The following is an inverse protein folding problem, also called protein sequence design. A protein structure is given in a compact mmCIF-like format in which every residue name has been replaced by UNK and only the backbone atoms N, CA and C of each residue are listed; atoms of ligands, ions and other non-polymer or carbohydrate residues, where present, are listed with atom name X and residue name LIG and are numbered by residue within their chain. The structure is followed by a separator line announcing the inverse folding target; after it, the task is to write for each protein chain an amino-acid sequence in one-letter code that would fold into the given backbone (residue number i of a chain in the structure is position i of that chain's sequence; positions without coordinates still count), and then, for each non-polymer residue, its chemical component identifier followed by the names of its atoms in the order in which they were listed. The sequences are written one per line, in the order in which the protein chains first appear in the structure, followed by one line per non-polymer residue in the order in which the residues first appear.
data_IF_488577071820
#
_entry.id   IF_488577071820
#
_cell.length_a   1.000
_cell.length_b   1.000
_cell.length_c   1.000
_cell.angle_alpha   90.00
_cell.angle_beta   90.00
_cell.angle_gamma   90.00
#
_symmetry.space_group_name_H-M   'P 1'
#
loop_
_entity.id
_entity.type
_entity.pdbx_description
1 polymer ?
#
# COMPACT_ATOMS: atom_id res chain seq x y z
N UNK A 1 4.23 -21.66 -8.42
CA UNK A 1 5.53 -21.02 -8.39
C UNK A 1 6.41 -21.76 -9.40
N UNK A 2 6.48 -22.84 -9.97
CA UNK A 2 6.81 -23.60 -11.04
C UNK A 2 8.12 -23.90 -10.72
N UNK A 3 8.73 -24.01 -9.81
CA UNK A 3 10.38 -24.18 -9.73
C UNK A 3 9.76 -25.87 -8.91
N UNK A 4 10.72 -26.51 -9.68
CA UNK A 4 10.60 -28.09 -9.26
C UNK A 4 11.88 -28.71 -8.07
N UNK A 5 11.66 -28.47 -6.56
CA UNK A 5 12.54 -27.98 -5.91
C UNK A 5 13.50 -29.19 -5.95
N UNK A 6 12.86 -30.47 -6.35
CA UNK A 6 13.37 -31.60 -6.30
C UNK A 6 14.45 -31.53 -7.20
N UNK A 7 14.24 -31.14 -8.38
CA UNK A 7 15.67 -30.78 -9.46
C UNK A 7 16.38 -29.90 -9.17
N UNK A 8 16.10 -28.87 -8.06
CA UNK A 8 16.89 -28.19 -7.92
C UNK A 8 17.64 -28.36 -6.97
N UNK A 9 17.61 -29.38 -5.89
CA UNK A 9 18.36 -30.05 -5.06
C UNK A 9 19.45 -30.66 -5.55
N UNK A 10 18.97 -31.72 -6.53
CA UNK A 10 19.81 -32.79 -7.00
C UNK A 10 20.81 -32.01 -8.02
N UNK A 11 20.46 -30.46 -8.51
CA UNK A 11 21.63 -29.62 -9.45
C UNK A 11 22.83 -29.24 -8.67
N UNK A 12 22.25 -28.78 -7.23
CA UNK A 12 23.43 -28.48 -6.40
C UNK A 12 23.99 -29.24 -5.98
N UNK A 13 25.54 -29.08 -6.17
CA UNK A 13 26.48 -29.62 -5.49
C UNK A 13 26.73 -30.02 -4.07
N UNK A 14 27.12 -28.19 -3.76
CA UNK A 14 27.01 -27.88 -2.71
C UNK A 14 25.99 -27.53 -1.74
N UNK A 15 25.16 -27.59 -1.29
CA UNK A 15 23.76 -27.33 0.18
C UNK A 15 24.38 -26.75 0.84
N UNK A 16 24.54 -25.42 1.13
CA UNK A 16 24.78 -24.87 2.56
C UNK A 16 23.17 -24.31 3.56
N UNK A 17 22.87 -24.70 4.14
CA UNK A 17 21.74 -24.45 5.14
C UNK A 17 21.88 -23.00 5.95
N UNK A 18 21.45 -22.41 6.04
CA UNK A 18 21.50 -21.00 6.81
C UNK A 18 20.74 -21.01 8.10
N UNK A 19 21.38 -20.97 9.35
CA UNK A 19 20.64 -21.41 10.41
C UNK A 19 20.24 -20.53 11.33
N UNK A 20 20.75 -19.31 10.84
CA UNK A 20 20.26 -18.09 11.96
C UNK A 20 19.04 -17.11 11.17
N UNK A 21 17.72 -16.66 11.60
CA UNK A 21 17.23 -15.89 11.10
C UNK A 21 17.46 -14.39 11.83
N UNK A 22 17.49 -13.60 10.78
CA UNK A 22 18.06 -11.97 11.47
C UNK A 22 16.15 -11.69 11.17
N UNK A 23 15.52 -11.63 11.11
CA UNK A 23 14.27 -10.98 10.89
C UNK A 23 13.05 -12.13 11.51
N UNK A 24 12.83 -13.22 12.10
CA UNK A 24 11.71 -13.85 12.64
C UNK A 24 11.43 -14.34 13.76
N UNK A 25 10.80 -13.58 14.87
CA UNK A 25 10.90 -13.39 16.50
C UNK A 25 10.81 -14.63 17.09
N UNK A 26 11.08 -14.64 18.10
CA UNK A 26 10.67 -16.32 18.87
C UNK A 26 9.62 -16.88 18.61
N UNK A 27 8.07 -15.92 18.77
CA UNK A 27 6.61 -16.31 19.35
C UNK A 27 6.72 -16.90 17.53
N UNK A 28 7.11 -15.97 16.52
CA UNK A 28 6.62 -16.10 15.12
C UNK A 28 7.37 -17.59 14.79
N UNK A 29 8.44 -17.51 15.05
CA UNK A 29 9.09 -19.15 14.81
C UNK A 29 8.47 -20.15 14.73
N UNK A 30 8.34 -20.48 16.38
CA UNK A 30 7.16 -21.70 16.29
C UNK A 30 6.23 -22.10 15.35
N UNK A 31 5.38 -21.14 14.75
CA UNK A 31 4.45 -21.25 13.84
C UNK A 31 5.06 -21.42 12.80
N UNK A 32 6.01 -21.02 12.33
CA UNK A 32 7.08 -21.06 10.77
C UNK A 32 7.03 -22.36 10.63
N UNK A 33 7.85 -22.94 11.91
CA UNK A 33 8.34 -24.25 11.94
C UNK A 33 7.04 -25.46 11.79
N UNK A 34 6.46 -25.45 12.58
CA UNK A 34 5.54 -25.85 11.90
C UNK A 34 4.58 -25.80 10.55
N UNK A 35 4.45 -25.24 10.24
CA UNK A 35 3.98 -24.87 8.93
C UNK A 35 5.17 -25.25 7.74
N UNK A 36 6.41 -25.65 8.27
CA UNK A 36 7.73 -25.81 7.62
C UNK A 36 7.57 -27.41 7.24
N UNK A 37 7.04 -27.90 8.74
CA UNK A 37 6.59 -29.43 8.90
C UNK A 37 5.40 -30.14 8.03
N UNK A 38 4.80 -29.46 7.75
CA UNK A 38 3.47 -29.89 6.29
C UNK A 38 4.16 -29.85 4.84
N UNK A 39 5.12 -28.91 4.72
CA UNK A 39 5.85 -28.93 3.57
C UNK A 39 6.63 -30.57 3.30
N UNK A 40 6.00 -31.60 2.13
CA UNK A 40 6.22 -32.58 1.98
C UNK A 40 7.54 -32.78 1.60
N UNK A 41 7.52 -31.70 0.33
CA UNK A 41 9.47 -31.88 -0.38
C UNK A 41 10.14 -30.33 0.15
N UNK A 42 10.79 -30.88 1.06
CA UNK A 42 11.48 -29.57 1.02
C UNK A 42 13.22 -30.20 2.33
N UNK A 43 14.21 -29.26 1.76
CA UNK A 43 15.43 -29.03 2.61
C UNK A 43 15.03 -29.27 4.61
N UNK A 44 15.15 -30.28 5.27
CA UNK A 44 15.41 -30.23 6.00
C UNK A 44 16.69 -29.07 6.77
N UNK A 45 15.30 -28.66 7.74
CA UNK A 45 17.01 -27.90 8.63
C UNK A 45 15.74 -27.07 9.87
N UNK A 46 17.16 -27.52 10.92
CA UNK A 46 17.36 -26.47 12.18
C UNK A 46 17.42 -25.25 12.14
N UNK A 47 16.83 -24.22 12.14
CA UNK A 47 16.87 -22.37 12.31
C UNK A 47 16.23 -22.08 13.54
N UNK A 48 17.20 -21.13 13.81
CA UNK A 48 17.12 -19.90 15.10
C UNK A 48 16.42 -18.75 15.06
N UNK A 49 15.38 -18.45 15.59
CA UNK A 49 14.52 -17.04 15.64
C UNK A 49 16.20 -16.17 15.81
N UNK A 50 15.36 -14.47 15.80
CA UNK A 50 16.23 -13.61 16.32
C UNK A 50 16.22 -14.15 18.08
N UNK A 51 16.94 -12.92 18.71
CA UNK A 51 16.84 -12.72 20.23
C UNK A 51 15.83 -12.10 20.40
N UNK A 52 15.11 -11.66 19.61
CA UNK A 52 13.67 -10.70 19.57
C UNK A 52 12.56 -11.57 19.99
N UNK A 53 11.85 -11.61 20.86
CA UNK A 53 10.26 -12.10 21.50
C UNK A 53 9.47 -12.69 20.48
N UNK A 54 8.87 -11.02 20.30
CA UNK A 54 7.92 -10.66 19.47
C UNK A 54 6.49 -11.40 19.93
N UNK A 55 5.49 -11.55 19.06
CA UNK A 55 4.00 -11.84 19.75
C UNK A 55 3.14 -12.44 17.96
N UNK A 56 2.15 -13.37 18.52
CA UNK A 56 1.26 -13.93 17.39
C UNK A 56 -0.15 -13.28 18.60
N UNK A 57 -1.11 -12.39 17.54
CA UNK A 57 -2.40 -12.21 18.31
C UNK A 57 -3.22 -12.96 17.06
N UNK A 58 -4.47 -13.62 17.64
CA UNK A 58 -5.57 -13.87 17.09
C UNK A 58 -6.87 -12.93 16.79
N UNK A 59 -7.82 -12.80 15.21
CA UNK A 59 -8.41 -12.06 15.59
C UNK A 59 -9.85 -12.43 14.95
N UNK A 60 -10.73 -12.09 15.33
CA UNK A 60 -12.15 -12.33 14.11
C UNK A 60 -12.11 -11.48 12.90
N UNK A 61 -12.38 -10.11 13.45
CA UNK A 61 -12.35 -9.09 12.41
C UNK A 61 -10.73 -8.53 12.49
N UNK A 62 -10.61 -7.59 11.37
CA UNK A 62 -9.90 -6.77 10.89
C UNK A 62 -9.89 -5.50 11.31
N UNK A 63 -10.91 -4.97 11.65
CA UNK A 63 -11.10 -3.92 12.42
C UNK A 63 -10.80 -3.97 14.46
N UNK A 64 -10.21 -5.22 14.71
CA UNK A 64 -9.90 -5.28 15.95
C UNK A 64 -8.57 -4.60 15.97
N UNK A 65 -7.80 -4.30 15.14
CA UNK A 65 -6.34 -3.96 14.85
C UNK A 65 -6.31 -2.82 15.45
N UNK A 66 -5.73 -1.86 16.36
CA UNK A 66 -5.28 -0.78 16.20
C UNK A 66 -3.69 -0.27 15.34
N UNK A 67 -4.48 -0.27 14.05
CA UNK A 67 -2.78 0.10 13.35
C UNK A 67 -2.38 1.74 13.15
N UNK A 68 -2.88 2.61 14.49
CA UNK A 68 -2.54 4.11 14.04
C UNK A 68 -1.24 4.37 14.28
N UNK A 69 0.11 3.40 14.56
CA UNK A 69 1.26 3.74 15.11
C UNK A 69 1.97 2.57 14.53
N UNK A 70 3.48 2.72 14.58
CA UNK A 70 3.82 2.11 13.70
C UNK A 70 3.77 1.28 12.20
N UNK A 71 4.83 0.97 11.34
CA UNK A 71 4.58 0.26 9.93
C UNK A 71 3.66 -0.91 10.26
N UNK A 72 3.20 -1.17 9.36
CA UNK A 72 1.85 -2.02 9.46
C UNK A 72 1.66 -2.85 7.66
N UNK A 73 1.88 -4.14 7.67
CA UNK A 73 1.59 -5.00 6.19
C UNK A 73 0.38 -6.03 6.17
N UNK A 74 -0.47 -5.50 5.69
CA UNK A 74 -1.46 -6.29 5.79
C UNK A 74 -1.49 -7.17 4.28
N UNK A 75 -1.53 -8.72 4.83
CA UNK A 75 -1.94 -9.96 3.43
C UNK A 75 -2.61 -10.30 3.22
N UNK A 76 -2.68 -10.75 2.10
CA UNK A 76 -3.73 -11.28 1.88
C UNK A 76 -3.68 -12.86 0.31
N UNK A 77 -3.89 -14.16 0.46
CA UNK A 77 -3.54 -14.95 -0.10
C UNK A 77 -4.20 -14.23 -1.50
N UNK A 78 -5.40 -13.49 -1.87
CA UNK A 78 -6.12 -13.26 -2.87
C UNK A 78 -5.81 -11.62 -3.01
N UNK A 79 -6.29 -10.80 -4.29
CA UNK A 79 -6.58 -9.64 -4.29
C UNK A 79 -8.12 -8.91 -4.20
N UNK A 80 -8.83 -10.09 -3.88
CA UNK A 80 -10.09 -9.73 -3.65
C UNK A 80 -10.28 -8.98 -2.44
N UNK A 81 -9.73 -9.57 -1.27
CA UNK A 81 -9.85 -9.41 0.16
C UNK A 81 -9.12 -8.12 0.43
N UNK A 82 -7.81 -7.93 -0.03
CA UNK A 82 -7.30 -6.77 -0.15
C UNK A 82 -8.07 -5.78 -0.68
N UNK A 83 -8.96 -5.93 -2.27
CA UNK A 83 -9.84 -4.87 -2.17
C UNK A 83 -11.03 -4.46 -1.32
N UNK A 84 -11.39 -5.16 -0.73
CA UNK A 84 -12.73 -5.34 0.11
C UNK A 84 -11.86 -4.25 0.83
N UNK A 85 -10.91 -4.29 1.70
CA UNK A 85 -10.24 -4.17 2.88
C UNK A 85 -9.73 -2.17 2.32
N UNK A 86 -9.26 -2.33 1.12
CA UNK A 86 -9.14 -0.72 0.78
C UNK A 86 -9.58 -0.08 0.88
N UNK A 87 -11.39 -0.45 0.18
CA UNK A 87 -12.25 0.54 0.01
C UNK A 87 -13.10 0.89 1.25
N UNK A 88 -12.88 -0.13 2.64
CA UNK A 88 -13.08 0.30 3.88
C UNK A 88 -12.04 0.82 4.59
N UNK A 89 -10.82 1.06 3.92
CA UNK A 89 -9.98 2.39 4.65
C UNK A 89 -9.99 3.25 3.94
N UNK A 90 -10.23 3.18 2.33
CA UNK A 90 -10.86 4.53 1.60
C UNK A 90 -12.50 5.54 2.32
N UNK A 91 -13.05 4.49 3.23
CA UNK A 91 -14.39 4.77 3.58
C UNK A 91 -13.97 5.53 4.72
N UNK A 92 -12.63 5.21 5.79
CA UNK A 92 -12.54 5.39 7.10
C UNK A 92 -11.34 6.79 6.89
N UNK A 93 -11.00 6.66 5.26
CA UNK A 93 -9.87 8.26 5.15
C UNK A 93 -8.66 7.86 6.16
N UNK A 94 -7.96 6.29 5.74
CA UNK A 94 -7.30 6.09 5.88
C UNK A 94 -6.27 6.01 4.34
N UNK A 95 -4.91 6.28 4.62
CA UNK A 95 -3.97 6.35 3.61
C UNK A 95 -3.42 5.22 3.48
N UNK A 96 -2.96 4.34 2.64
CA UNK A 96 -2.15 3.49 2.61
C UNK A 96 -1.56 3.44 1.10
N UNK A 97 -0.68 2.26 0.85
CA UNK A 97 -0.08 1.53 0.04
C UNK A 97 -0.61 0.49 -0.79
N UNK A 98 -0.96 0.12 -1.88
CA UNK A 98 -1.57 -1.30 -1.86
C UNK A 98 -0.70 -1.24 -3.36
N UNK A 99 0.10 -2.79 -3.03
CA UNK A 99 1.10 -2.84 -4.19
C UNK A 99 1.90 -1.81 -4.33
N UNK A 100 2.73 -1.19 -3.39
CA UNK A 100 3.31 -0.03 -3.50
C UNK A 100 2.96 0.84 -4.39
N UNK A 101 1.91 1.12 -4.56
CA UNK A 101 1.13 2.75 -4.89
C UNK A 101 0.56 3.07 -3.89
N UNK A 102 0.30 4.49 -3.72
CA UNK A 102 -0.57 4.97 -2.69
C UNK A 102 -2.15 5.15 -3.31
N UNK A 103 -2.96 5.00 -2.01
CA UNK A 103 -4.35 4.60 -2.46
C UNK A 103 -5.07 6.24 -2.62
N UNK A 104 -4.11 7.21 -2.89
CA UNK A 104 -4.61 8.39 -3.87
C UNK A 104 -3.42 8.60 -5.12
N UNK A 105 -4.05 9.36 -6.08
CA UNK A 105 -3.21 9.99 -7.46
C UNK A 105 -1.82 10.86 -6.47
N UNK A 106 -0.78 10.87 -6.79
CA UNK A 106 0.12 11.54 -6.76
C UNK A 106 0.20 13.04 -6.97
N UNK A 107 -0.32 13.04 -8.60
CA UNK A 107 0.02 13.73 -9.26
C UNK A 107 -1.28 14.84 -8.82
N UNK A 108 -2.26 14.53 -8.46
CA UNK A 108 -3.51 15.26 -7.53
C UNK A 108 -2.89 15.98 -6.79
N UNK A 109 -2.27 14.96 -5.71
CA UNK A 109 -1.99 15.06 -4.13
C UNK A 109 -0.72 16.60 -4.66
N UNK A 110 -0.05 16.13 -5.11
CA UNK A 110 1.07 17.30 -5.81
C UNK A 110 0.28 18.56 -6.12
N UNK A 111 -0.78 18.77 -6.62
CA UNK A 111 -1.47 19.52 -7.16
C UNK A 111 -2.39 20.09 -6.21
N UNK A 112 -2.67 20.08 -5.35
CA UNK A 112 -3.59 20.07 -4.04
C UNK A 112 -2.51 21.03 -3.54
N UNK A 113 -1.35 20.81 -2.98
CA UNK A 113 -0.14 21.22 -2.15
C UNK A 113 0.15 22.41 -2.86
N UNK A 114 0.40 22.16 -4.14
CA UNK A 114 0.77 23.56 -4.90
C UNK A 114 0.01 24.60 -4.40
N UNK A 115 -1.43 24.32 -5.06
CA UNK A 115 -2.68 25.31 -5.04
C UNK A 115 -2.81 25.88 -3.45
N UNK A 116 -2.13 25.16 -2.44
CA UNK A 116 -2.63 25.43 -1.10
C UNK A 116 -1.18 26.43 -1.15
N UNK A 117 0.05 25.92 -1.60
CA UNK A 117 1.34 27.09 -1.43
C UNK A 117 1.03 28.46 -2.46
N UNK A 118 0.33 28.28 -3.33
CA UNK A 118 0.03 29.38 -3.99
C UNK A 118 -0.84 30.36 -3.06
N UNK A 119 -1.92 29.90 -2.46
CA UNK A 119 -2.82 30.58 -1.61
C UNK A 119 -2.32 31.37 -0.33
N UNK A 120 -1.45 30.54 0.17
CA UNK A 120 -0.55 30.89 1.49
C UNK A 120 0.56 31.85 0.83
N UNK A 121 1.29 31.57 0.25
CA UNK A 121 2.51 32.52 -0.14
C UNK A 121 2.35 33.63 -1.34
N UNK A 122 1.23 33.45 -2.08
CA UNK A 122 1.04 34.36 -3.06
C UNK A 122 1.52 34.15 -4.59
N UNK A 123 2.67 33.36 -5.14
CA UNK A 123 3.01 32.57 -6.04
C UNK A 123 3.69 31.47 -6.09
N UNK A 124 3.71 31.01 -6.85
CA UNK A 124 4.50 29.79 -7.16
C UNK A 124 5.64 29.58 -8.34
N UNK A 125 6.48 27.90 -8.54
CA UNK A 125 6.94 28.03 -9.60
C UNK A 125 6.05 28.19 -11.29
N UNK A 126 6.90 28.42 -12.14
CA UNK A 126 6.21 27.73 -13.84
C UNK A 126 6.22 26.67 -13.69
N UNK A 127 7.47 25.80 -12.77
CA UNK A 127 7.08 24.15 -13.01
C UNK A 127 5.91 24.00 -12.30
N UNK A 128 5.59 24.06 -10.66
CA UNK A 128 4.49 23.94 -10.00
C UNK A 128 3.40 24.30 -11.05
N UNK A 129 2.88 25.75 -11.67
CA UNK A 129 2.36 26.12 -12.21
C UNK A 129 1.79 25.34 -13.36
N UNK A 130 2.92 24.33 -14.38
CA UNK A 130 2.73 23.52 -15.03
C UNK A 130 1.90 22.39 -14.07
N UNK A 131 2.05 21.73 -13.24
CA UNK A 131 2.10 20.73 -12.46
C UNK A 131 0.47 20.62 -12.22
N UNK A 132 0.32 21.72 -11.68
CA UNK A 132 -1.04 21.99 -11.07
C UNK A 132 -1.97 22.35 -12.27
N UNK A 133 -1.86 22.73 -13.60
CA UNK A 133 -2.67 23.10 -14.46
C UNK A 133 -3.00 21.39 -15.28
N UNK A 134 -2.18 20.75 -14.87
CA UNK A 134 -2.46 19.04 -15.75
C UNK A 134 -3.65 18.53 -15.05
N UNK A 135 -3.70 18.48 -13.53
CA UNK A 135 -5.13 18.16 -12.96
C UNK A 135 -5.95 19.21 -13.07
N UNK A 136 -6.13 20.72 -13.69
CA UNK A 136 -7.68 21.12 -13.41
C UNK A 136 -8.49 20.82 -14.55
N UNK A 137 -9.61 20.73 -14.11
CA UNK A 137 -10.53 20.86 -15.11
C UNK A 137 -10.66 22.06 -16.36
N UNK A 138 -10.69 21.81 -17.58
CA UNK A 138 -10.44 22.98 -18.51
C UNK A 138 -11.97 23.42 -19.32
N UNK A 139 -12.34 22.47 -19.01
CA UNK A 139 -13.93 23.14 -19.77
C UNK A 139 -15.12 22.78 -18.97
N UNK A 140 -16.35 23.45 -19.34
CA UNK A 140 -17.70 23.08 -18.63
C UNK A 140 -17.66 24.23 -17.75
N UNK A 141 -19.19 24.27 -16.92
CA UNK A 141 -19.09 24.95 -15.99
C UNK A 141 -18.04 25.01 -14.65
N UNK A 142 -17.30 23.70 -14.72
CA UNK A 142 -16.48 23.67 -13.11
C UNK A 142 -14.57 23.78 -13.81
N UNK A 143 -14.66 24.86 -14.98
CA UNK A 143 -13.09 24.83 -15.81
C UNK A 143 -12.46 25.51 -14.36
N UNK A 144 -11.11 25.01 -13.85
CA UNK A 144 -10.35 26.13 -13.30
C UNK A 144 -9.33 26.86 -14.08
N UNK A 145 -8.84 26.18 -15.56
CA UNK A 145 -8.43 27.04 -16.00
C UNK A 145 -8.43 26.74 -17.41
N UNK A 146 -8.28 28.15 -18.47
CA UNK A 146 -8.70 27.86 -19.70
C UNK A 146 -8.02 26.98 -20.64
N UNK A 147 -8.95 26.39 -21.38
CA UNK A 147 -8.42 25.85 -22.18
C UNK A 147 -7.18 26.61 -23.24
N UNK A 148 -6.01 25.27 -23.81
CA UNK A 148 -5.02 25.73 -24.15
C UNK A 148 -4.09 26.71 -23.30
N UNK A 149 -4.28 27.22 -21.69
CA UNK A 149 -3.52 27.98 -21.25
C UNK A 149 -2.18 27.48 -20.80
N UNK A 150 -2.39 26.28 -20.57
CA UNK A 150 -0.56 25.11 -20.27
C UNK A 150 0.16 26.04 -20.96
N UNK A 151 0.17 26.24 -22.10
CA UNK A 151 1.04 26.68 -23.54
C UNK A 151 1.78 28.15 -22.80
N UNK A 152 0.80 28.93 -22.30
CA UNK A 152 1.14 30.15 -22.11
C UNK A 152 2.13 30.28 -21.04
N UNK A 153 2.37 28.70 -20.20
CA UNK A 153 3.68 28.56 -19.31
C UNK A 153 5.04 27.86 -19.97
N UNK A 154 5.39 27.77 -21.31
CA UNK A 154 6.13 27.47 -21.59
C UNK A 154 7.27 28.78 -21.79
N UNK A 155 7.77 28.70 -20.64
CA UNK A 155 9.26 29.91 -20.24
C UNK A 155 9.90 29.22 -20.40
N UNK A 156 11.36 29.58 -20.70
CA UNK A 156 12.68 28.80 -20.42
C UNK A 156 13.04 28.52 -19.26
N UNK A 157 12.76 29.60 -17.96
CA UNK A 157 13.41 29.31 -17.11
C UNK A 157 12.00 28.90 -16.08
N UNK A 158 12.25 27.87 -15.94
CA UNK A 158 11.14 26.87 -15.26
C UNK A 158 11.00 27.57 -13.47
N UNK A 159 12.23 27.63 -13.08
CA UNK A 159 12.09 28.32 -11.82
C UNK A 159 11.79 29.91 -11.46
N UNK A 160 11.45 30.23 -12.61
CA UNK A 160 10.64 31.90 -12.21
C UNK A 160 9.95 31.82 -11.69
N UNK A 161 9.36 32.93 -10.35
CA UNK A 161 8.21 32.67 -9.77
C UNK A 161 7.06 33.42 -10.43
N UNK A 162 5.62 33.06 -10.72
CA UNK A 162 4.46 33.40 -10.92
C UNK A 162 3.57 33.51 -9.72
N UNK A 163 3.24 34.96 -9.80
CA UNK A 163 1.83 35.14 -8.81
C UNK A 163 0.53 34.56 -9.04
N UNK A 164 -0.52 34.74 -8.07
CA UNK A 164 -1.90 34.27 -8.58
C UNK A 164 -2.31 34.80 -9.52
N UNK A 165 -2.21 36.80 -9.38
CA UNK A 165 -2.69 37.16 -10.11
C UNK A 165 -2.14 37.51 -11.62
N UNK A 166 -1.26 36.84 -11.60
CA UNK A 166 -0.17 36.29 -13.14
C UNK A 166 -1.29 35.83 -13.72
N UNK A 167 -1.04 34.23 -12.95
CA UNK A 167 -1.50 33.14 -13.51
C UNK A 167 -3.20 33.72 -14.08
N UNK A 168 -4.14 34.66 -13.43
CA UNK A 168 -5.23 35.01 -13.90
C UNK A 168 -5.22 35.88 -15.03
N UNK A 169 -4.51 36.82 -14.98
CA UNK A 169 -4.20 37.97 -16.05
C UNK A 169 -3.69 37.43 -17.46
N UNK A 170 -2.41 36.74 -17.20
CA UNK A 170 -1.96 36.00 -18.41
C UNK A 170 -1.75 34.70 -18.80
N UNK A 171 -2.17 33.65 -17.51
CA UNK A 171 -1.96 32.04 -17.81
C UNK A 171 -3.61 31.65 -17.97
N UNK A 172 -4.77 32.45 -17.94
CA UNK A 172 -5.87 31.56 -18.10
C UNK A 172 -6.25 31.06 -16.17
N UNK A 173 -5.74 31.40 -15.25
CA UNK A 173 -6.46 31.03 -14.29
C UNK A 173 -7.72 31.25 -14.11
N UNK A 174 -9.09 30.41 -13.99
CA UNK A 174 -10.11 31.26 -13.48
C UNK A 174 -10.61 31.35 -12.22
N UNK A 175 -9.92 30.42 -11.39
CA UNK A 175 -10.48 30.49 -9.70
C UNK A 175 -10.33 31.47 -9.28
N UNK A 176 -11.40 31.52 -7.79
CA UNK A 176 -10.70 32.75 -6.69
C UNK A 176 -9.77 32.06 -5.90
N UNK A 177 -9.27 33.43 -4.98
CA UNK A 177 -7.79 32.88 -4.41
C UNK A 177 -8.42 31.31 -3.26
N UNK A 178 -9.49 32.03 -2.73
CA UNK A 178 -9.90 31.23 -1.72
C UNK A 178 -10.92 29.90 -1.61
N UNK A 179 -11.02 29.40 -3.24
CA UNK A 179 -11.41 28.07 -3.83
C UNK A 179 -10.35 27.11 -2.82
N UNK A 180 -11.05 25.78 -2.22
CA UNK A 180 -10.28 24.96 -1.54
C UNK A 180 -9.85 24.19 -3.11
N UNK A 181 -8.30 23.69 -2.16
CA UNK A 181 -8.15 22.96 -3.31
C UNK A 181 -9.02 21.68 -4.29
N UNK A 182 -9.51 20.71 -3.56
CA UNK A 182 -10.76 19.41 -3.59
C UNK A 182 -11.93 20.58 -5.05
N UNK A 183 -11.57 21.71 -5.10
CA UNK A 183 -12.69 22.41 -6.19
C UNK A 183 -12.04 22.59 -7.62
N UNK A 184 -10.47 23.11 -7.29
CA UNK A 184 -9.94 23.17 -7.93
C UNK A 184 -9.24 22.34 -8.83
N UNK A 185 -8.76 21.06 -8.71
CA UNK A 185 -8.11 20.12 -9.12
C UNK A 185 -9.64 18.96 -9.65
N UNK A 186 -9.39 18.39 -10.37
CA UNK A 186 -10.26 17.44 -11.43
C UNK A 186 -10.26 15.79 -10.56
N UNK A 187 -11.18 15.95 -9.40
CA UNK A 187 -11.68 14.79 -8.76
C UNK A 187 -12.69 13.94 -9.16
N UNK A 188 -12.41 13.03 -9.09
CA UNK A 188 -13.79 12.00 -9.19
C UNK A 188 -14.44 12.24 -7.95
N UNK A 189 -15.93 11.80 -7.76
CA UNK A 189 -16.86 12.02 -6.66
C UNK A 189 -16.04 11.37 -5.68
N UNK A 190 -15.66 9.87 -5.51
CA UNK A 190 -15.29 8.84 -4.72
C UNK A 190 -13.90 9.62 -4.13
N UNK A 191 -12.75 10.32 -5.21
CA UNK A 191 -11.75 10.86 -4.51
C UNK A 191 -12.00 11.85 -3.75
N UNK A 192 -13.48 12.74 -3.92
CA UNK A 192 -13.60 13.64 -3.04
C UNK A 192 -14.29 13.06 -2.01
N UNK A 193 -14.95 12.66 -1.68
CA UNK A 193 -15.50 11.60 -0.52
C UNK A 193 -14.21 11.17 0.66
N UNK A 194 -13.41 10.38 -0.12
CA UNK A 194 -12.02 10.30 0.42
C UNK A 194 -10.90 11.31 0.72
N UNK A 195 -11.21 12.29 -0.47
CA UNK A 195 -10.08 13.50 0.88
C UNK A 195 -10.89 14.02 2.36
N UNK A 196 -12.27 14.43 1.99
CA UNK A 196 -12.77 14.81 3.37
C UNK A 196 -13.28 13.42 4.22
N UNK A 197 -12.77 12.74 4.31
CA UNK A 197 -13.12 11.48 5.18
C UNK A 197 -11.36 11.41 5.80
N UNK A 198 -10.40 11.53 5.10
CA UNK A 198 -8.96 12.08 5.42
C UNK A 198 -8.78 13.40 6.45
N UNK A 199 -9.34 14.46 6.11
CA UNK A 199 -9.56 15.82 6.19
C UNK A 199 -10.49 15.89 8.08
N UNK A 200 -11.39 14.31 8.13
CA UNK A 200 -11.80 14.15 9.39
C UNK A 200 -11.25 13.70 10.29
N UNK A 201 -10.26 12.70 9.92
CA UNK A 201 -9.38 12.39 10.81
C UNK A 201 -8.31 12.91 11.38
N UNK A 202 -7.89 14.26 11.15
CA UNK A 202 -7.40 15.43 11.15
C UNK A 202 -5.77 14.81 10.93
N UNK A 203 -5.25 13.58 11.03
CA UNK A 203 -3.92 12.92 10.57
C UNK A 203 -2.90 13.76 9.30
N UNK A 204 -3.98 14.64 8.77
CA UNK A 204 -2.82 14.73 7.46
C UNK A 204 -2.67 13.89 6.04
N UNK A 205 -2.66 14.00 5.18
CA UNK A 205 -1.88 13.33 3.91
C UNK A 205 -0.86 13.08 4.08
N UNK A 206 -0.17 12.22 4.39
CA UNK A 206 1.29 11.49 3.80
C UNK A 206 1.64 10.50 2.61
N UNK A 207 2.49 11.35 2.04
CA UNK A 207 3.03 10.72 1.05
C UNK A 207 3.63 9.00 1.56
N UNK A 208 3.86 9.15 2.31
CA UNK A 208 3.99 7.61 2.69
C UNK A 208 3.65 6.78 3.97
N UNK A 209 2.44 6.45 3.62
CA UNK A 209 1.55 5.87 4.55
C UNK A 209 2.25 4.55 5.62
N UNK A 210 1.69 4.59 6.50
CA UNK A 210 2.19 3.53 7.11
C UNK A 210 1.82 2.17 7.68
N UNK A 211 0.42 2.19 6.40
CA UNK A 211 0.26 0.92 5.95
C UNK A 211 0.07 0.47 4.50
N UNK A 212 0.54 -0.66 4.40
CA UNK A 212 1.15 -1.26 2.98
C UNK A 212 -0.13 -2.74 2.97
N UNK A 213 -0.95 -2.69 1.75
CA UNK A 213 -1.48 -3.91 1.00
C UNK A 213 -0.80 -4.52 0.62
N UNK A 214 -0.57 -5.96 0.07
CA UNK A 214 0.02 -6.62 -0.34
C UNK A 214 -0.56 -8.34 -0.33
N UNK A 215 -0.40 -8.99 -1.55
CA UNK A 215 -0.74 -10.01 -1.94
C UNK A 215 0.49 -10.69 -1.14
N UNK A 216 0.42 -12.33 -0.62
CA UNK A 216 1.33 -12.79 -0.11
C UNK A 216 2.58 -13.21 -1.17
N UNK A 217 2.32 -13.44 -2.49
CA UNK A 217 3.28 -13.22 -3.69
C UNK A 217 4.09 -12.31 -3.70
N UNK A 218 3.42 -10.82 -3.88
CA UNK A 218 3.98 -9.60 -4.19
C UNK A 218 4.83 -9.38 -2.86
N UNK A 219 4.85 -9.81 -1.62
CA UNK A 219 5.40 -9.52 -0.46
C UNK A 219 6.55 -10.21 -0.50
N UNK A 220 6.84 -11.26 -1.40
CA UNK A 220 8.49 -12.04 -1.53
C UNK A 220 9.65 -11.55 -1.26
N UNK A 221 10.56 -11.00 -0.23
CA UNK A 221 11.65 -10.32 -0.25
C UNK A 221 11.32 -9.19 0.86
N UNK A 222 10.31 -8.59 0.78
CA UNK A 222 9.80 -7.62 1.63
C UNK A 222 9.76 -8.13 3.40
N UNK A 223 9.55 -7.15 4.30
CA UNK A 223 9.41 -7.41 5.80
C UNK A 223 8.85 -6.55 6.43
N UNK A 224 7.99 -6.26 7.42
CA UNK A 224 7.74 -5.24 8.28
C UNK A 224 7.97 -5.62 9.62
N UNK A 225 7.45 -4.45 10.73
CA UNK A 225 7.44 -4.93 12.70
C UNK A 225 6.25 -5.19 12.17
N UNK A 226 5.39 -5.12 12.18
CA UNK A 226 3.36 -5.45 12.10
C UNK A 226 3.18 -5.98 10.74
N UNK A 227 2.87 -7.13 11.06
CA UNK A 227 2.34 -7.74 9.77
C UNK A 227 0.58 -8.89 10.20
N UNK A 228 0.07 -7.96 9.42
CA UNK A 228 -1.44 -8.30 9.60
C UNK A 228 -1.33 -9.86 8.50
N UNK A 229 -2.11 -11.12 8.87
CA UNK A 229 -2.19 -11.93 7.75
C UNK A 229 -4.08 -12.56 7.53
N UNK A 230 -4.63 -12.12 6.52
CA UNK A 230 -5.93 -12.90 6.04
C UNK A 230 -6.02 -14.01 5.90
N UNK A 231 -6.42 -14.95 6.57
CA UNK A 231 -6.33 -16.45 6.56
C UNK A 231 -7.27 -16.51 5.39
N UNK A 232 -8.14 -15.62 5.30
CA UNK A 232 -9.11 -16.62 3.46
C UNK A 232 -8.41 -16.50 2.56
N UNK A 233 -8.45 -17.72 2.03
CA UNK A 233 -7.61 -18.26 0.45
C UNK A 233 -8.66 -17.69 -0.89
N UNK A 234 -9.84 -17.83 -0.34
CA UNK A 234 -10.56 -17.81 -1.88
C UNK A 234 -10.79 -19.36 -2.32
N UNK A 235 -11.83 -20.04 -3.03
CA UNK A 235 -12.13 -20.61 -3.41
C UNK A 235 -11.06 -21.90 -3.98
N UNK A 236 -9.71 -21.37 -5.62
CA UNK A 236 -9.32 -21.30 -6.39
C UNK A 236 -8.11 -22.18 -5.90
N UNK A 237 -7.07 -20.98 -4.67
CA UNK A 237 -6.70 -21.71 -3.46
C UNK A 237 -6.82 -22.85 -2.68
N UNK A 238 -7.66 -22.41 -2.39
CA UNK A 238 -7.97 -23.65 -1.36
C UNK A 238 -8.30 -25.01 -1.92
N UNK A 239 -8.97 -25.06 -3.25
CA UNK A 239 -8.70 -26.13 -4.18
C UNK A 239 -7.44 -26.06 -4.13
N UNK A 240 -6.62 -25.86 -5.06
CA UNK A 240 -5.11 -25.89 -5.27
C UNK A 240 -4.35 -26.87 -3.82
N UNK A 241 -5.12 -26.42 -2.33
CA UNK A 241 -4.64 -26.23 -0.71
C UNK A 241 -5.15 -28.24 -1.02
N UNK A 242 -6.27 -28.80 -1.75
CA UNK A 242 -6.58 -30.09 -1.32
C UNK A 242 -5.67 -30.94 -2.31
N UNK A 243 -5.35 -30.24 -3.70
CA UNK A 243 -4.60 -31.17 -4.78
C UNK A 243 -3.24 -31.10 -4.63
N UNK A 244 -2.55 -29.81 -3.89
CA UNK A 244 -1.14 -29.25 -4.42
C UNK A 244 -0.73 -28.96 -2.74
N UNK A 245 -0.98 -29.37 -1.66
CA UNK A 245 -0.77 -29.02 -0.15
C UNK A 245 0.90 -27.63 -0.13
N UNK A 246 1.56 -28.46 -0.38
CA UNK A 246 2.99 -27.75 -0.17
C UNK A 246 3.18 -26.68 -1.03
N UNK A 247 2.32 -26.36 -2.25
CA UNK A 247 2.38 -25.20 -2.33
C UNK A 247 1.86 -23.71 -1.70
N UNK A 248 0.98 -24.35 -0.96
CA UNK A 248 -0.12 -23.38 -0.72
C UNK A 248 0.99 -23.18 0.87
N UNK A 249 1.34 -24.05 1.64
CA UNK A 249 1.64 -24.71 2.92
C UNK A 249 3.06 -23.53 2.68
N UNK A 250 4.29 -23.47 1.41
CA UNK A 250 5.13 -22.47 1.14
C UNK A 250 4.56 -21.34 0.86
N UNK A 251 3.52 -20.29 0.66
CA UNK A 251 2.80 -19.51 0.90
C UNK A 251 2.43 -18.61 2.15
N UNK A 252 1.78 -19.60 2.99
CA UNK A 252 1.49 -18.96 4.16
C UNK A 252 2.75 -18.91 4.72
N UNK A 253 3.96 -19.70 4.62
CA UNK A 253 5.26 -20.08 5.78
C UNK A 253 5.55 -18.70 5.17
N UNK A 254 5.64 -18.14 3.87
CA UNK A 254 6.47 -17.02 3.24
C UNK A 254 5.86 -15.82 4.28
N UNK A 255 4.40 -15.96 3.81
CA UNK A 255 3.58 -14.81 4.65
C UNK A 255 3.70 -15.04 6.04
N UNK A 256 4.26 -15.96 6.99
CA UNK A 256 4.46 -15.50 8.75
C UNK A 256 5.93 -14.90 8.90
N UNK A 257 6.58 -15.38 7.76
CA UNK A 257 8.35 -14.74 7.71
C UNK A 257 8.46 -14.01 7.26
N UNK A 258 7.38 -12.99 7.28
CA UNK A 258 7.29 -11.88 6.59
C UNK A 258 7.74 -10.57 8.12
N UNK A 259 7.33 -11.16 9.24
CA UNK A 259 6.97 -10.41 10.57
C UNK A 259 8.40 -10.49 11.18
N UNK A 260 8.70 -9.11 11.88
CA UNK A 260 9.62 -8.35 12.55
C UNK A 260 9.97 -8.44 13.68
N UNK A 261 8.28 -8.07 14.17
CA UNK A 261 7.88 -7.81 15.54
C UNK A 261 6.44 -8.63 15.91
N UNK A 262 5.62 -8.49 15.58
CA UNK A 262 4.25 -9.07 15.72
C UNK A 262 3.44 -9.45 14.39
N UNK A 263 3.00 -10.49 14.65
CA UNK A 263 2.31 -11.34 13.64
C UNK A 263 0.54 -11.00 14.27
N UNK A 264 -0.22 -10.42 13.42
CA UNK A 264 -1.83 -10.21 13.63
C UNK A 264 -2.37 -11.14 12.76
N UNK A 265 -3.01 -12.46 13.30
CA UNK A 265 -3.70 -13.57 12.41
C UNK A 265 -5.04 -13.30 12.10
N UNK A 266 -5.78 -12.68 11.28
CA UNK A 266 -7.45 -12.36 11.12
C UNK A 266 -7.75 -13.89 10.62
N UNK A 267 -8.66 -14.68 10.96
CA UNK A 267 -9.03 -15.87 11.13
C UNK A 267 -10.54 -15.87 10.24
N UNK A 268 -10.36 -16.18 9.33
CA UNK A 268 -11.72 -16.02 8.49
C UNK A 268 -13.03 -17.36 9.02
N UNK A 269 -13.69 -16.44 8.94
CA UNK A 269 -15.28 -17.50 9.27
C UNK A 269 -15.58 -18.17 7.81
N UNK A 270 -14.89 -17.86 6.52
CA UNK A 270 -15.28 -18.58 5.60
C UNK A 270 -14.90 -20.11 5.62
N UNK A 271 -15.69 -20.94 4.58
CA UNK A 271 -15.26 -22.24 4.28
C UNK A 271 -14.01 -22.63 3.72
N UNK A 272 -13.08 -21.36 2.95
CA UNK A 272 -12.07 -21.44 2.19
C UNK A 272 -11.20 -20.95 2.67
N UNK A 273 -10.54 -20.94 4.21
CA UNK A 273 -9.83 -20.23 5.00
C UNK A 273 -8.34 -21.34 5.28
N UNK A 274 -7.43 -20.99 5.38
CA UNK A 274 -6.18 -21.93 5.77
C UNK A 274 -5.40 -22.06 7.31
N UNK A 275 -5.67 -23.02 7.90
CA UNK A 275 -5.99 -23.10 8.86
C UNK A 275 -4.05 -23.31 9.28
N UNK A 276 -4.07 -21.85 10.14
CA UNK A 276 -2.35 -22.07 10.80
C UNK A 276 -2.38 -22.87 11.87
#
# INVERSE_FOLDING_TARGET
TGVDVTKMLKACANIQVLEQSYRVPQAVHGLAATLAKRISVRQPKDWRSTAHEGSISYHMSFDEIDMDQGSWTVMSRTSKQLNELADNLRRDGVLFLKNGHLSFDVSQLNSMEVWEELQKNGSITIEQAKSLYINCPKRGNHASVAWGSAKTLEIEDSSKRVSFEELRKNHGLMVKKEVPAEDVINLSREDRDYIAAIKRRKKGIKKTPDISLSTIHRMKGGEDDNVVLLTDMGYMPHKTLQQSPDDEHRVFYTAVTRTKQNLHIVDSETKYRYEL
#
